data_IF_511910464283
#
_entry.id   IF_511910464283
#
_cell.length_a   1.000
_cell.length_b   1.000
_cell.length_c   1.000
_cell.angle_alpha   90.00
_cell.angle_beta   90.00
_cell.angle_gamma   90.00
#
_symmetry.space_group_name_H-M   'P 1'
#
loop_
_entity.id
_entity.type
_entity.pdbx_description
1 polymer ?
#
# COMPACT_ATOMS: atom_id res chain seq x y z
N UNK A 1 -34.83 -15.28 11.47
CA UNK A 1 -34.34 -14.14 10.60
C UNK A 1 -32.84 -14.08 11.47
N UNK A 2 -31.86 -15.52 10.84
CA UNK A 2 -30.54 -15.34 11.26
C UNK A 2 -29.81 -14.42 11.16
N UNK A 3 -28.72 -13.88 11.66
CA UNK A 3 -27.75 -12.64 11.81
C UNK A 3 -26.89 -13.12 10.58
N UNK A 4 -26.67 -12.43 9.73
CA UNK A 4 -26.14 -12.17 8.73
C UNK A 4 -24.26 -12.28 9.24
N UNK A 5 -23.88 -13.13 9.50
CA UNK A 5 -22.20 -12.80 9.92
C UNK A 5 -21.61 -12.61 9.31
N UNK A 6 -20.98 -11.65 9.80
CA UNK A 6 -19.81 -11.23 8.87
C UNK A 6 -18.64 -11.59 8.23
N UNK A 7 -18.82 -12.87 7.12
CA UNK A 7 -17.58 -13.19 6.87
C UNK A 7 -16.76 -12.45 6.10
N UNK A 8 -15.78 -12.41 6.84
CA UNK A 8 -14.23 -11.45 6.11
C UNK A 8 -13.86 -11.57 4.92
N UNK A 9 -13.85 -10.32 4.15
CA UNK A 9 -14.30 -10.49 3.02
C UNK A 9 -13.12 -11.42 2.14
N UNK A 10 -12.51 -12.38 1.42
CA UNK A 10 -11.59 -13.17 0.92
C UNK A 10 -10.59 -12.03 0.20
N UNK A 11 -11.06 -11.08 -0.38
CA UNK A 11 -10.27 -9.77 -0.85
C UNK A 11 -9.88 -8.71 -0.48
N UNK A 12 -10.06 -9.27 1.08
CA UNK A 12 -9.49 -7.90 1.87
C UNK A 12 -7.70 -8.08 1.96
N UNK A 13 -7.72 -6.78 1.41
CA UNK A 13 -5.66 -6.28 1.68
C UNK A 13 -5.02 -6.17 3.18
N UNK A 14 -4.57 -7.34 3.37
CA UNK A 14 -3.64 -7.11 5.02
C UNK A 14 -2.30 -6.19 4.78
N UNK A 15 -2.31 -5.21 6.02
CA UNK A 15 -1.69 -4.46 5.78
C UNK A 15 -0.42 -4.73 7.68
N UNK A 16 0.72 -5.31 7.66
CA UNK A 16 1.35 -5.31 9.04
C UNK A 16 2.09 -4.30 9.53
N UNK A 17 2.69 -3.75 9.86
CA UNK A 17 3.66 -3.12 10.35
C UNK A 17 4.55 -3.84 10.59
N UNK A 18 5.95 -3.96 9.72
CA UNK A 18 6.89 -4.50 10.03
C UNK A 18 8.02 -3.76 10.52
N UNK A 19 8.16 -2.52 10.71
CA UNK A 19 9.28 -1.75 11.16
C UNK A 19 8.39 -0.25 11.57
N UNK A 20 8.77 0.11 12.83
CA UNK A 20 8.40 1.55 13.52
C UNK A 20 9.64 2.40 13.99
N UNK A 21 9.87 3.55 13.88
CA UNK A 21 11.26 4.09 14.31
C UNK A 21 11.34 5.47 14.22
N UNK A 22 11.43 6.34 15.61
CA UNK A 22 11.34 8.22 15.35
C UNK A 22 12.88 8.11 14.84
N UNK A 23 13.32 9.05 14.38
CA UNK A 23 14.31 9.45 13.71
C UNK A 23 15.49 10.03 14.95
N UNK A 24 16.33 9.68 15.73
CA UNK A 24 17.23 10.41 16.92
C UNK A 24 17.32 12.14 16.66
N UNK A 25 18.01 11.80 15.78
CA UNK A 25 18.34 12.90 15.01
C UNK A 25 17.44 13.80 14.66
N UNK A 26 16.05 13.51 13.92
CA UNK A 26 15.24 14.22 13.83
C UNK A 26 13.92 13.82 14.41
N UNK A 27 13.50 14.28 15.62
CA UNK A 27 12.67 13.74 16.13
C UNK A 27 11.47 13.85 15.73
N UNK A 28 10.69 14.95 14.86
CA UNK A 28 9.39 15.00 14.18
C UNK A 28 8.99 14.25 13.36
N UNK A 29 10.28 13.33 12.74
CA UNK A 29 10.72 12.99 11.79
C UNK A 29 10.41 11.00 12.47
N UNK A 30 9.55 10.19 11.58
CA UNK A 30 9.72 8.78 11.74
C UNK A 30 9.76 7.76 10.45
N UNK A 31 10.35 6.79 10.78
CA UNK A 31 10.46 5.53 9.58
C UNK A 31 9.32 4.58 9.85
N UNK A 32 8.34 4.08 8.93
CA UNK A 32 7.51 3.18 9.03
C UNK A 32 7.45 2.52 7.87
N UNK A 33 7.49 0.65 8.23
CA UNK A 33 7.78 0.17 7.04
C UNK A 33 6.61 -0.90 7.09
N UNK A 34 5.89 -0.83 6.15
CA UNK A 34 4.82 -1.95 5.76
C UNK A 34 4.67 -3.20 5.08
N UNK A 35 4.69 -4.63 5.09
CA UNK A 35 4.08 -5.26 4.48
C UNK A 35 2.72 -5.07 3.97
N UNK A 36 2.24 -5.23 3.18
CA UNK A 36 0.88 -5.11 2.46
C UNK A 36 0.82 -6.46 1.52
N UNK A 37 -0.10 -7.25 1.79
CA UNK A 37 -0.35 -8.49 1.40
C UNK A 37 -1.55 -8.27 0.38
N UNK A 38 -1.64 -8.73 -0.85
CA UNK A 38 -2.86 -8.22 -1.99
C UNK A 38 -3.39 -9.96 -1.89
N UNK A 39 -4.60 -10.52 -1.53
CA UNK A 39 -5.02 -11.37 -2.08
C UNK A 39 -5.93 -11.49 -4.05
N UNK A 40 -5.99 -12.27 -4.22
CA UNK A 40 -6.51 -12.12 -5.94
C UNK A 40 -7.72 -11.44 -5.86
N UNK A 41 -7.37 -10.18 -6.50
CA UNK A 41 -8.83 -9.66 -6.48
C UNK A 41 -8.88 -8.36 -5.57
N UNK A 42 -7.60 -8.74 -4.36
CA UNK A 42 -8.05 -7.56 -3.48
C UNK A 42 -7.21 -6.32 -3.90
N UNK A 43 -7.69 -5.17 -3.56
CA UNK A 43 -7.63 -3.73 -3.88
C UNK A 43 -7.73 -2.38 -2.57
N UNK A 44 -6.80 -1.75 -2.97
CA UNK A 44 -6.79 -0.49 -2.26
C UNK A 44 -6.90 0.28 -3.07
N UNK A 45 -8.49 1.69 -2.45
CA UNK A 45 -8.92 2.48 -3.46
C UNK A 45 -8.17 3.52 -3.51
N UNK A 46 -8.53 4.50 -4.58
CA UNK A 46 -7.68 5.76 -4.71
C UNK A 46 -7.61 6.31 -3.36
N UNK A 47 -5.79 6.71 -3.48
CA UNK A 47 -6.29 7.60 -1.70
C UNK A 47 -4.45 8.02 -2.15
N UNK A 48 -4.32 9.46 -1.45
CA UNK A 48 -2.87 9.96 -1.47
C UNK A 48 -2.50 10.08 0.16
N UNK A 49 -1.34 9.62 0.08
CA UNK A 49 -0.09 10.24 1.43
C UNK A 49 -0.07 11.39 1.70
N UNK A 50 -0.41 11.62 3.63
CA UNK A 50 -0.63 13.21 3.61
C UNK A 50 0.50 13.55 3.46
N UNK A 51 1.61 13.92 4.65
CA UNK A 51 2.96 14.82 4.82
C UNK A 51 4.20 13.55 4.71
N UNK A 52 3.72 12.54 4.25
CA UNK A 52 4.85 11.46 3.91
C UNK A 52 4.89 11.02 1.98
N UNK A 53 6.14 10.75 1.91
CA UNK A 53 6.51 9.88 0.64
C UNK A 53 5.88 8.75 0.87
N UNK A 54 6.14 7.76 -0.06
CA UNK A 54 6.00 6.27 0.10
C UNK A 54 7.35 5.75 -1.28
N UNK A 55 8.34 4.93 -1.10
CA UNK A 55 8.98 4.03 -1.59
C UNK A 55 8.10 2.84 -1.39
N UNK A 56 7.85 1.90 -1.95
CA UNK A 56 7.17 0.71 -2.44
C UNK A 56 7.80 0.13 -3.62
N UNK A 57 7.78 -2.01 -3.06
CA UNK A 57 8.57 -2.13 -3.52
C UNK A 57 7.87 -4.03 -3.27
N UNK A 58 7.75 -4.69 -4.78
CA UNK A 58 7.34 -5.74 -4.91
C UNK A 58 8.17 -7.02 -3.98
N UNK A 59 7.94 -7.81 -3.27
CA UNK A 59 8.29 -8.77 -2.67
C UNK A 59 7.92 -9.90 -3.31
N UNK A 60 7.00 -10.14 -3.94
CA UNK A 60 6.15 -11.43 -4.88
C UNK A 60 5.02 -10.90 -5.06
N UNK A 61 5.01 -11.60 -6.63
CA UNK A 61 3.35 -11.72 -7.48
C UNK A 61 3.70 -10.70 -8.42
N UNK A 62 2.44 -10.08 -8.73
CA UNK A 62 2.21 -8.52 -9.76
C UNK A 62 1.39 -8.17 -8.94
N UNK A 63 1.46 -6.70 -8.59
CA UNK A 63 0.46 -5.55 -8.30
C UNK A 63 -0.46 -4.62 -9.70
N UNK A 64 -1.29 -4.26 -10.35
CA UNK A 64 -1.42 -3.50 -11.09
C UNK A 64 -1.81 -1.94 -10.35
N UNK A 65 -0.74 -0.99 -10.52
CA UNK A 65 -0.66 0.59 -10.19
C UNK A 65 -0.98 1.35 -10.56
N UNK A 66 -1.94 2.00 -10.44
CA UNK A 66 -1.80 3.83 -11.33
C UNK A 66 -1.79 5.21 -10.19
N UNK A 67 -1.10 6.22 -11.21
CA UNK A 67 -0.76 7.05 -10.20
C UNK A 67 -1.25 8.49 -10.97
N UNK A 68 -1.93 9.59 -10.08
CA UNK A 68 -2.72 10.43 -10.86
C UNK A 68 -3.50 10.12 -12.60
N UNK A 69 -2.65 11.02 -13.41
CA UNK A 69 -3.54 10.69 -14.77
C UNK A 69 -2.12 10.07 -15.49
N UNK A 70 -1.72 9.06 -15.10
CA UNK A 70 -0.66 7.91 -15.52
C UNK A 70 -1.22 7.31 -16.02
N UNK A 71 -0.74 6.22 -16.92
CA UNK A 71 -1.59 5.28 -17.83
C UNK A 71 -1.17 3.59 -16.36
N UNK A 72 -2.08 3.15 -15.86
CA UNK A 72 -1.56 2.09 -15.31
C UNK A 72 -0.41 1.01 -15.58
N UNK A 73 0.56 0.42 -14.60
CA UNK A 73 0.95 -0.51 -15.11
C UNK A 73 1.46 -1.41 -13.98
N UNK A 74 1.75 -2.53 -14.59
CA UNK A 74 2.18 -3.70 -13.99
C UNK A 74 3.68 -3.54 -13.50
N UNK A 75 3.37 -3.75 -12.20
CA UNK A 75 5.03 -4.00 -11.07
C UNK A 75 4.99 -5.57 -11.10
N UNK A 76 6.48 -6.11 -10.72
CA UNK A 76 6.81 -7.53 -10.77
C UNK A 76 7.85 -7.74 -9.76
N UNK A 77 7.66 -8.67 -8.79
CA UNK A 77 8.93 -8.69 -7.79
C UNK A 77 10.00 -8.03 -8.59
N UNK A 78 10.73 -7.27 -7.86
CA UNK A 78 11.95 -6.14 -7.91
C UNK A 78 11.29 -5.36 -8.58
N UNK A 79 10.12 -4.73 -8.79
CA UNK A 79 10.28 -3.39 -9.49
C UNK A 79 10.23 -2.54 -7.96
N UNK A 80 10.05 -1.28 -8.29
CA UNK A 80 9.67 -0.31 -7.49
C UNK A 80 9.72 0.91 -7.75
N UNK A 81 8.89 1.73 -7.32
CA UNK A 81 8.10 3.01 -7.26
C UNK A 81 8.55 4.13 -6.58
N UNK A 82 8.47 5.39 -6.60
CA UNK A 82 8.44 6.28 -5.07
C UNK A 82 6.73 6.60 -5.53
N UNK A 83 6.11 6.84 -4.54
CA UNK A 83 4.70 7.87 -4.48
C UNK A 83 5.21 9.14 -3.91
N UNK A 84 5.04 10.30 -4.29
CA UNK A 84 5.15 11.18 -3.65
C UNK A 84 3.92 11.72 -2.64
N UNK A 85 4.17 12.50 -1.44
CA UNK A 85 3.48 13.20 -0.58
C UNK A 85 2.04 14.06 -1.30
N UNK A 86 0.89 13.81 -0.70
CA UNK A 86 -0.28 14.77 -1.91
C UNK A 86 -0.33 14.09 -3.09
N UNK A 87 0.40 12.48 -3.71
CA UNK A 87 0.01 12.13 -4.51
C UNK A 87 -1.18 11.16 -4.88
N UNK A 88 -2.30 10.93 -5.80
CA UNK A 88 -3.14 9.70 -5.75
C UNK A 88 -2.49 9.07 -6.25
N UNK A 89 -3.10 7.89 -5.83
CA UNK A 89 -2.71 6.07 -6.45
C UNK A 89 -3.76 5.16 -5.82
N UNK A 90 -3.83 4.16 -6.34
CA UNK A 90 -4.20 2.99 -6.33
C UNK A 90 -3.87 1.91 -7.08
N UNK A 91 -4.20 0.31 -5.97
CA UNK A 91 -3.69 -0.67 -6.14
C UNK A 91 -4.15 -1.96 -6.41
N UNK A 92 -4.35 -2.36 -6.99
CA UNK A 92 -4.97 -4.12 -7.48
C UNK A 92 -4.32 -5.13 -7.49
#
# INVERSE_FOLDING_TARGET
MEPITTRKDPRTVERKIAYQHQLADHPAWTIIALVVTYPPGGSTPPHHHGAANVFAYVLEGEILGAMDDCDAKVYRAGDSWLVSSHQYSLMF
#
